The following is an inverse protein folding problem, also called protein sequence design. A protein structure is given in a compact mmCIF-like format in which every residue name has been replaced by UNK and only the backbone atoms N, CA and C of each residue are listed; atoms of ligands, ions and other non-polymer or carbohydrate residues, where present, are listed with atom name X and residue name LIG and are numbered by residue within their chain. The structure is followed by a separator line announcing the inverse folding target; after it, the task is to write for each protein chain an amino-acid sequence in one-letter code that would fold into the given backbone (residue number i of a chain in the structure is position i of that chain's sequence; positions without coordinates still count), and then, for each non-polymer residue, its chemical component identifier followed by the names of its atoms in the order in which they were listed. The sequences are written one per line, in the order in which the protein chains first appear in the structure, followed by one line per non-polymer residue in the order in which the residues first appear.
data_IF_874004300594
#
_entry.id   IF_874004300594
#
_cell.length_a   1.000
_cell.length_b   1.000
_cell.length_c   1.000
_cell.angle_alpha   90.00
_cell.angle_beta   90.00
_cell.angle_gamma   90.00
#
_symmetry.space_group_name_H-M   'P 1'
#
loop_
_entity.id
_entity.type
_entity.pdbx_description
1 polymer ?
#
# COMPACT_ATOMS: atom_id res chain seq x y z
N UNK A 1 -16.90 -5.68 15.49
CA UNK A 1 -17.57 -5.23 14.03
C UNK A 1 -16.33 -4.60 13.74
N UNK A 2 -16.11 -4.64 12.74
CA UNK A 2 -15.08 -4.51 11.38
C UNK A 2 -15.65 -3.60 10.36
N UNK A 3 -15.05 -2.12 10.18
CA UNK A 3 -15.57 -1.62 8.69
C UNK A 3 -13.95 -1.19 8.01
N UNK A 4 -13.86 -1.74 7.06
CA UNK A 4 -13.33 -1.50 6.06
C UNK A 4 -13.59 -0.86 5.10
N UNK A 5 -12.70 0.51 5.04
CA UNK A 5 -12.97 1.17 3.63
C UNK A 5 -11.81 0.62 2.96
N UNK A 6 -12.32 0.90 1.57
CA UNK A 6 -11.76 0.74 0.29
C UNK A 6 -11.53 1.36 -0.91
N UNK A 7 -10.67 1.65 -1.73
CA UNK A 7 -10.39 2.49 -2.44
C UNK A 7 -9.56 3.98 -2.75
N UNK A 8 -9.99 5.02 -3.36
CA UNK A 8 -8.82 6.12 -3.99
C UNK A 8 -9.94 7.15 -3.29
N UNK A 9 -9.59 8.38 -3.34
CA UNK A 9 -10.28 9.81 -2.70
C UNK A 9 -11.93 9.42 -3.76
N UNK A 10 -12.00 9.56 -5.16
CA UNK A 10 -13.29 9.38 -6.09
C UNK A 10 -14.14 8.16 -5.89
N UNK A 11 -13.17 6.86 -5.23
CA UNK A 11 -13.78 5.90 -5.25
C UNK A 11 -14.42 4.83 -3.80
N UNK A 12 -14.12 5.73 -3.00
CA UNK A 12 -14.23 4.62 -1.62
C UNK A 12 -15.18 3.99 -1.38
N UNK A 13 -15.19 2.98 -1.11
CA UNK A 13 -16.71 2.13 -0.08
C UNK A 13 -16.25 1.48 0.97
N UNK A 14 -17.33 1.40 1.19
CA UNK A 14 -17.12 0.41 3.03
C UNK A 14 -17.69 -0.95 2.99
N UNK A 15 -17.28 -1.72 3.74
CA UNK A 15 -17.69 -3.42 4.08
C UNK A 15 -17.68 -3.12 5.65
N UNK A 16 -18.61 -3.06 5.82
CA UNK A 16 -19.47 -4.01 7.61
C UNK A 16 -18.97 -5.49 7.80
N UNK A 17 -18.43 -6.17 8.72
CA UNK A 17 -17.60 -7.07 8.88
C UNK A 17 -18.56 -8.09 9.91
N UNK A 18 -18.71 -9.02 10.37
CA UNK A 18 -18.49 -10.17 11.44
C UNK A 18 -17.78 -11.09 11.20
N UNK A 19 -16.96 -11.93 12.16
CA UNK A 19 -16.66 -12.83 12.71
C UNK A 19 -17.75 -13.37 13.11
N UNK A 20 -17.94 -15.09 12.09
CA UNK A 20 -18.90 -15.86 12.68
C UNK A 20 -17.68 -16.99 13.41
N UNK A 21 -18.91 -17.82 14.15
CA UNK A 21 -18.23 -18.91 15.35
C UNK A 21 -16.48 -19.66 14.75
N UNK A 22 -16.45 -19.17 13.47
CA UNK A 22 -15.04 -20.39 12.71
C UNK A 22 -14.20 -19.84 12.15
N UNK A 23 -14.27 -18.34 12.74
CA UNK A 23 -13.59 -17.14 12.36
C UNK A 23 -12.98 -17.09 10.84
N UNK A 24 -14.36 -16.90 10.39
CA UNK A 24 -14.37 -16.77 8.57
C UNK A 24 -14.91 -15.37 9.04
N UNK A 25 -14.57 -14.37 7.89
CA UNK A 25 -14.94 -13.22 7.88
C UNK A 25 -16.46 -12.98 6.97
N UNK A 26 -17.77 -12.55 7.71
CA UNK A 26 -18.73 -12.52 6.47
C UNK A 26 -18.85 -11.24 6.46
N UNK A 27 -19.27 -10.61 5.14
CA UNK A 27 -19.86 -8.77 4.71
C UNK A 27 -20.89 -9.06 5.10
N UNK A 28 -21.54 -8.12 6.08
CA UNK A 28 -22.70 -8.11 6.36
C UNK A 28 -23.62 -7.08 4.95
N UNK A 29 -23.08 -5.62 5.05
CA UNK A 29 -23.29 -4.45 4.44
C UNK A 29 -22.00 -4.22 3.83
N UNK A 30 -22.62 -3.53 2.78
CA UNK A 30 -21.18 -2.67 1.12
C UNK A 30 -22.38 -1.49 1.72
N UNK A 31 -21.11 -0.02 1.35
CA UNK A 31 -21.58 1.27 1.33
C UNK A 31 -21.01 1.63 0.45
N UNK A 32 -21.50 2.20 -0.89
CA UNK A 32 -21.00 3.19 -1.94
C UNK A 32 -20.58 4.16 -0.97
N UNK A 33 -19.94 5.52 -1.59
CA UNK A 33 -18.90 6.56 -1.87
C UNK A 33 -20.00 7.62 -0.40
N UNK A 34 -21.13 7.75 -1.07
CA UNK A 34 -22.54 8.69 -0.84
C UNK A 34 -22.87 8.38 0.38
N UNK A 35 -22.73 6.88 0.93
CA UNK A 35 -23.49 6.51 2.24
C UNK A 35 -22.35 6.28 3.29
N UNK A 36 -21.12 6.55 2.76
CA UNK A 36 -20.17 5.93 4.11
C UNK A 36 -20.33 7.13 5.30
N UNK A 37 -20.88 8.17 4.78
CA UNK A 37 -20.86 8.95 5.88
C UNK A 37 -22.12 9.03 6.52
N UNK A 38 -23.19 7.60 6.79
CA UNK A 38 -24.08 7.89 7.05
C UNK A 38 -23.39 6.19 8.73
N UNK A 39 -22.62 5.82 8.50
CA UNK A 39 -21.98 4.19 9.06
C UNK A 39 -21.15 5.29 10.71
N UNK A 40 -22.31 4.84 11.46
CA UNK A 40 -21.69 5.15 12.99
C UNK A 40 -20.20 4.08 12.90
N UNK A 41 -18.74 5.08 13.74
CA UNK A 41 -17.25 4.45 13.42
C UNK A 41 -17.06 4.48 14.81
N UNK A 42 -17.83 4.92 16.09
CA UNK A 42 -17.97 5.16 17.44
C UNK A 42 -17.26 3.63 18.40
N UNK A 43 -16.48 3.50 18.52
CA UNK A 43 -15.75 2.23 19.30
C UNK A 43 -15.73 1.00 18.28
N UNK A 44 -15.81 1.27 16.87
CA UNK A 44 -15.32 0.18 15.99
C UNK A 44 -13.84 0.11 15.70
N UNK A 45 -13.18 -0.72 14.89
CA UNK A 45 -11.73 -0.94 14.52
C UNK A 45 -12.62 -0.91 12.80
N UNK A 46 -11.72 -0.05 12.41
CA UNK A 46 -11.57 0.88 11.18
C UNK A 46 -10.21 0.32 10.29
N UNK A 47 -10.45 -0.48 9.31
CA UNK A 47 -9.33 -0.69 8.16
C UNK A 47 -9.34 -0.01 6.99
N UNK A 48 -8.29 0.75 6.92
CA UNK A 48 -8.59 1.58 5.40
C UNK A 48 -7.47 1.18 4.68
N UNK A 49 -8.03 0.92 3.38
CA UNK A 49 -7.55 0.18 2.31
C UNK A 49 -7.18 1.05 1.04
N UNK A 50 -6.03 2.22 1.11
CA UNK A 50 -5.99 3.27 0.34
C UNK A 50 -5.10 2.52 -0.77
N UNK A 51 -5.88 2.84 -2.15
CA UNK A 51 -5.95 2.53 -3.30
C UNK A 51 -5.61 3.77 -4.62
N UNK A 52 -4.89 3.29 -5.53
CA UNK A 52 -4.70 4.18 -6.48
C UNK A 52 -3.98 5.68 -5.75
N UNK A 53 -2.91 5.85 -4.96
CA UNK A 53 -1.89 6.32 -4.08
C UNK A 53 -0.59 5.96 -4.18
N UNK A 54 0.41 7.07 -4.42
CA UNK A 54 1.44 6.67 -4.20
C UNK A 54 2.10 7.06 -2.91
N UNK A 55 2.94 6.33 -2.46
CA UNK A 55 3.71 6.39 -1.10
C UNK A 55 4.59 7.13 -1.88
N UNK A 56 5.41 8.27 -1.02
CA UNK A 56 6.61 9.07 -0.41
C UNK A 56 7.75 8.18 0.05
N UNK A 57 8.48 7.39 -0.46
CA UNK A 57 10.02 6.74 0.03
C UNK A 57 11.09 7.52 -0.04
N UNK A 58 11.64 7.69 1.14
CA UNK A 58 13.28 8.13 1.50
C UNK A 58 13.61 7.33 2.10
N UNK A 59 15.20 6.87 1.82
CA UNK A 59 16.16 6.15 2.73
C UNK A 59 16.11 7.48 3.37
N UNK A 60 16.53 7.80 4.75
CA UNK A 60 17.48 8.66 5.98
C UNK A 60 18.61 7.67 6.79
N UNK A 61 19.00 8.63 6.89
CA UNK A 61 20.22 8.09 8.44
C UNK A 61 20.11 9.01 9.36
N UNK A 62 19.98 7.76 10.57
CA UNK A 62 19.59 8.33 12.05
C UNK A 62 20.60 8.01 12.77
N UNK A 63 21.26 8.77 13.94
CA UNK A 63 22.48 7.81 15.23
C UNK A 63 21.92 6.91 15.30
N UNK A 64 23.00 5.91 15.70
CA UNK A 64 22.48 4.51 16.99
C UNK A 64 22.23 5.09 17.89
N UNK A 65 20.34 4.48 18.21
CA UNK A 65 19.89 4.83 19.39
C UNK A 65 19.17 3.69 20.15
N UNK A 66 18.65 3.55 21.69
CA UNK A 66 18.40 2.44 22.16
C UNK A 66 16.97 1.88 21.25
N UNK A 67 16.33 1.06 20.75
CA UNK A 67 15.30 0.36 19.69
C UNK A 67 13.94 1.18 19.85
N UNK A 68 13.72 1.06 21.49
CA UNK A 68 12.82 2.14 22.05
C UNK A 68 12.37 3.67 21.67
N UNK A 69 13.37 3.96 21.13
CA UNK A 69 13.94 5.65 20.82
C UNK A 69 13.93 5.63 19.67
N UNK A 70 14.02 4.80 18.74
CA UNK A 70 14.13 4.78 17.03
C UNK A 70 12.39 5.46 16.36
N UNK A 71 11.95 5.06 17.25
CA UNK A 71 10.45 5.56 16.69
C UNK A 71 10.31 7.01 16.76
N UNK A 72 10.54 7.41 18.18
CA UNK A 72 10.17 8.89 18.60
C UNK A 72 11.26 9.84 17.56
N UNK A 73 12.57 8.99 17.27
CA UNK A 73 13.65 10.03 16.72
C UNK A 73 12.89 10.32 15.12
N UNK A 74 12.79 8.74 14.44
CA UNK A 74 12.17 8.47 13.32
C UNK A 74 10.47 9.61 13.07
N UNK A 75 10.05 10.16 13.63
CA UNK A 75 8.96 10.52 14.10
C UNK A 75 9.17 12.18 13.62
N UNK A 76 10.10 12.37 14.51
CA UNK A 76 10.83 14.08 14.67
C UNK A 76 11.23 14.66 13.13
N UNK A 77 11.58 13.29 12.73
CA UNK A 77 12.69 13.52 11.13
C UNK A 77 11.80 13.48 10.40
N UNK A 78 10.47 13.28 10.43
CA UNK A 78 9.21 12.64 9.42
C UNK A 78 8.58 14.27 9.60
N UNK A 79 8.35 15.15 10.99
CA UNK A 79 7.67 16.03 10.96
C UNK A 79 8.81 17.32 10.66
N UNK A 80 9.78 17.54 10.96
CA UNK A 80 10.54 18.59 10.73
C UNK A 80 10.97 18.73 9.20
N UNK A 81 10.76 17.36 8.41
CA UNK A 81 10.83 17.62 6.65
C UNK A 81 9.39 17.73 6.47
N UNK A 82 8.30 17.11 6.65
CA UNK A 82 7.11 16.92 6.01
C UNK A 82 5.92 17.31 6.71
N UNK A 83 5.89 18.17 7.76
CA UNK A 83 5.12 18.46 8.65
C UNK A 83 4.49 17.79 10.11
N UNK A 84 3.30 17.67 10.35
CA UNK A 84 2.48 17.40 11.55
C UNK A 84 1.16 16.52 10.86
N UNK A 85 0.93 16.25 9.73
CA UNK A 85 -0.36 15.61 8.98
C UNK A 85 0.39 14.71 7.74
N UNK A 86 1.30 14.33 8.32
CA UNK A 86 2.10 12.71 7.53
C UNK A 86 1.61 11.94 8.18
N UNK A 87 1.20 11.14 8.15
CA UNK A 87 1.32 9.15 7.94
C UNK A 87 2.58 8.83 7.68
N UNK A 88 3.60 8.04 8.34
CA UNK A 88 4.77 7.55 8.57
C UNK A 88 4.61 6.19 8.40
N UNK A 89 5.01 5.15 7.95
CA UNK A 89 5.61 3.86 8.41
C UNK A 89 7.44 3.93 8.06
N UNK A 90 8.11 3.11 8.69
CA UNK A 90 9.55 2.82 8.69
C UNK A 90 10.21 1.50 8.83
N UNK A 91 10.96 1.15 8.44
CA UNK A 91 12.15 -0.02 8.49
C UNK A 91 13.23 0.14 8.46
N UNK A 92 14.15 -0.46 9.33
CA UNK A 92 15.72 -0.75 9.41
C UNK A 92 15.94 -1.44 8.17
N UNK A 93 16.79 -0.83 7.52
CA UNK A 93 17.48 -1.58 6.03
C UNK A 93 18.37 -1.84 6.27
N UNK A 94 19.71 -1.12 7.53
CA UNK A 94 21.01 -1.92 7.63
C UNK A 94 21.25 -1.17 9.22
N UNK A 95 22.23 -1.68 10.01
CA UNK A 95 22.38 -1.34 11.31
C UNK A 95 24.15 -1.04 10.73
N UNK A 96 24.54 0.19 11.12
CA UNK A 96 26.51 0.33 11.29
C UNK A 96 26.76 0.51 12.82
N UNK A 97 27.84 0.49 13.45
CA UNK A 97 28.39 0.91 14.42
C UNK A 97 28.21 2.38 15.16
N UNK A 98 27.08 3.57 14.46
CA UNK A 98 26.95 4.80 14.49
C UNK A 98 25.45 4.89 13.85
N UNK A 99 25.13 4.45 13.03
CA UNK A 99 23.63 4.75 11.98
C UNK A 99 22.97 3.77 12.01
N UNK A 100 21.54 3.86 12.13
CA UNK A 100 20.67 3.37 11.48
C UNK A 100 20.40 3.87 10.33
N UNK A 101 20.53 3.22 9.07
CA UNK A 101 19.76 3.24 7.82
C UNK A 101 18.43 3.08 7.88
N UNK A 102 17.55 3.75 7.34
CA UNK A 102 15.91 4.19 7.50
C UNK A 102 14.89 3.95 6.58
N UNK A 103 14.45 3.16 6.25
CA UNK A 103 13.52 3.38 4.77
C UNK A 103 11.70 3.82 5.14
N UNK A 104 11.44 4.93 4.98
CA UNK A 104 10.48 5.95 5.52
C UNK A 104 9.36 5.54 4.02
N UNK A 105 7.92 5.56 4.41
CA UNK A 105 7.16 5.39 3.87
C UNK A 105 6.14 6.59 4.15
N UNK A 106 5.98 7.40 3.63
CA UNK A 106 5.13 8.66 3.62
C UNK A 106 4.30 8.37 2.92
N UNK A 107 2.83 9.08 3.91
CA UNK A 107 1.74 9.27 2.59
C UNK A 107 1.16 10.53 3.96
N UNK A 108 0.32 11.92 2.83
CA UNK A 108 0.21 13.16 3.63
C UNK A 108 -1.41 12.78 3.49
N UNK A 109 -2.07 13.04 4.80
CA UNK A 109 -3.56 12.35 5.38
C UNK A 109 -4.43 13.04 4.26
N UNK A 110 -3.96 14.95 3.60
CA UNK A 110 -4.88 15.41 3.13
C UNK A 110 -5.48 15.09 1.58
N UNK A 111 -4.92 13.69 1.75
CA UNK A 111 -4.83 13.01 -0.06
C UNK A 111 -5.69 12.50 0.10
N UNK A 112 -6.30 12.06 1.30
CA UNK A 112 -7.61 11.17 1.34
C UNK A 112 -8.70 11.61 2.21
N UNK A 113 -9.39 11.98 1.64
CA UNK A 113 -10.52 12.63 2.22
C UNK A 113 -11.27 12.10 3.99
N UNK A 114 -11.46 10.71 3.56
CA UNK A 114 -11.67 10.17 4.60
C UNK A 114 -11.27 10.10 5.85
N UNK A 115 -9.64 9.96 5.48
CA UNK A 115 -8.59 10.18 6.97
C UNK A 115 -8.97 11.14 7.70
N UNK A 116 -9.43 12.66 6.76
CA UNK A 116 -9.51 13.88 7.93
C UNK A 116 -11.11 14.20 8.53
N UNK A 117 -11.70 12.40 8.62
CA UNK A 117 -13.35 12.52 9.13
C UNK A 117 -13.01 12.85 10.38
N UNK A 118 -13.73 13.52 11.34
CA UNK A 118 -13.71 13.52 12.47
C UNK A 118 -14.23 12.29 13.48
N UNK A 119 -14.95 11.87 12.53
CA UNK A 119 -15.81 10.23 13.23
C UNK A 119 -14.72 9.05 13.07
N UNK A 120 -13.72 8.91 12.64
CA UNK A 120 -12.28 8.28 12.53
C UNK A 120 -11.76 8.30 14.01
N UNK A 121 -11.90 9.39 14.47
CA UNK A 121 -11.20 9.96 15.90
C UNK A 121 -11.62 9.39 16.96
N UNK A 122 -13.15 8.72 16.53
CA UNK A 122 -14.31 8.12 18.23
C UNK A 122 -14.19 6.38 17.55
N UNK A 123 -13.35 6.14 16.78
CA UNK A 123 -13.15 4.61 16.54
C UNK A 123 -11.91 4.24 17.76
N UNK A 124 -12.27 3.21 17.90
CA UNK A 124 -11.60 2.00 19.28
C UNK A 124 -10.04 1.85 18.21
N UNK A 125 -9.92 1.62 17.16
CA UNK A 125 -8.83 1.59 16.59
C UNK A 125 -8.53 1.85 15.06
N UNK A 126 -7.34 2.43 14.85
CA UNK A 126 -7.25 2.59 13.14
C UNK A 126 -6.49 1.90 12.42
N UNK A 127 -6.27 0.98 11.20
CA UNK A 127 -5.39 0.97 10.54
C UNK A 127 -5.25 1.19 9.15
N UNK A 128 -4.27 2.01 8.73
CA UNK A 128 -4.25 2.29 7.44
C UNK A 128 -3.17 1.54 6.26
N UNK A 129 -3.38 1.11 5.26
CA UNK A 129 -2.47 0.38 4.58
C UNK A 129 -2.37 0.60 3.16
N UNK A 130 -2.04 0.63 2.63
CA UNK A 130 -1.82 0.56 1.16
C UNK A 130 -1.49 -0.52 -0.15
N UNK A 131 -2.31 -0.47 -0.96
CA UNK A 131 -2.73 -2.00 -1.92
C UNK A 131 -1.30 -2.34 -2.23
N UNK A 132 -0.25 -1.48 -2.61
CA UNK A 132 1.07 -1.93 -2.93
C UNK A 132 1.64 -2.72 -1.93
N UNK A 133 1.51 -2.44 -0.80
CA UNK A 133 1.68 -3.11 0.76
C UNK A 133 1.12 -3.99 0.84
N UNK A 134 -0.18 -4.31 0.49
CA UNK A 134 -0.80 -5.93 0.70
C UNK A 134 -0.18 -6.70 -0.44
N UNK A 135 -0.06 -6.06 -1.91
CA UNK A 135 0.26 -6.98 -2.69
C UNK A 135 1.82 -7.36 -2.90
N UNK A 136 2.28 -6.68 -1.78
CA UNK A 136 4.39 -7.01 -1.67
C UNK A 136 4.22 -8.10 -0.43
N UNK A 137 3.16 -7.82 0.38
CA UNK A 137 3.24 -8.98 1.52
C UNK A 137 2.23 -10.72 1.10
N UNK A 138 1.07 -10.22 0.14
CA UNK A 138 0.51 -11.72 -0.32
C UNK A 138 1.75 -11.76 -1.02
N UNK A 139 2.32 -11.44 -2.25
CA UNK A 139 3.38 -12.13 -3.12
C UNK A 139 4.78 -12.81 -2.96
N UNK A 140 5.25 -11.67 -1.83
CA UNK A 140 6.67 -12.34 -1.03
C UNK A 140 6.64 -13.81 -1.02
N UNK A 141 5.61 -14.28 -0.36
CA UNK A 141 5.58 -16.12 -0.39
C UNK A 141 5.86 -16.86 -1.41
N UNK A 142 5.61 -16.19 -2.72
CA UNK A 142 5.92 -16.74 -3.37
C UNK A 142 7.23 -16.80 -4.60
N UNK A 143 7.60 -15.28 -4.24
CA UNK A 143 8.46 -14.63 -4.82
C UNK A 143 9.60 -15.19 -4.22
N UNK A 144 10.48 -15.40 -4.96
CA UNK A 144 11.72 -15.92 -4.08
C UNK A 144 13.23 -14.87 -3.89
N UNK A 145 12.91 -14.42 -5.35
CA UNK A 145 14.70 -13.36 -5.31
C UNK A 145 14.13 -12.42 -4.30
N UNK A 146 15.07 -11.83 -3.98
CA UNK A 146 14.95 -11.08 -2.93
C UNK A 146 14.74 -9.18 -3.51
N UNK A 147 15.49 -9.62 -4.85
CA UNK A 147 15.49 -8.05 -5.84
C UNK A 147 14.69 -8.31 -6.80
N UNK A 148 13.39 -7.77 -6.84
CA UNK A 148 12.57 -7.84 -8.41
C UNK A 148 11.48 -6.23 -8.69
N UNK A 149 10.99 -6.35 -9.45
CA UNK A 149 10.19 -5.67 -10.01
C UNK A 149 8.84 -6.16 -9.92
N UNK A 150 7.80 -5.43 -9.87
CA UNK A 150 6.48 -6.16 -9.92
C UNK A 150 5.51 -5.33 -10.97
N UNK A 151 4.72 -5.52 -11.96
CA UNK A 151 4.09 -4.20 -12.35
C UNK A 151 2.69 -5.24 -12.33
N UNK A 152 1.66 -4.38 -12.25
CA UNK A 152 0.12 -4.59 -11.96
C UNK A 152 -1.17 -3.87 -12.34
N UNK A 153 -2.43 -4.28 -12.56
CA UNK A 153 -3.15 -3.57 -13.05
C UNK A 153 -4.14 -3.99 -11.57
N UNK A 154 -5.01 -2.97 -11.07
CA UNK A 154 -5.77 -3.00 -10.37
C UNK A 154 -6.97 -1.57 -10.20
N UNK A 155 -8.48 -2.62 -10.54
CA UNK A 155 -9.34 -1.42 -11.33
C UNK A 155 -8.58 -0.41 -12.64
N UNK A 156 -8.53 0.70 -12.31
CA UNK A 156 -8.33 1.94 -13.73
C UNK A 156 -6.97 2.76 -12.84
N UNK A 157 -5.56 1.48 -12.33
CA UNK A 157 -4.83 2.05 -11.40
C UNK A 157 -3.51 0.89 -12.51
N UNK A 158 -2.65 1.36 -12.93
CA UNK A 158 -1.05 0.35 -12.69
C UNK A 158 -0.17 0.87 -11.70
N UNK A 159 0.14 -0.04 -11.32
CA UNK A 159 1.17 0.33 -10.26
C UNK A 159 2.33 -0.58 -10.41
N UNK A 160 3.80 0.21 -10.35
CA UNK A 160 4.93 -0.02 -10.90
C UNK A 160 5.99 0.18 -9.63
N UNK A 161 6.06 -1.28 -8.87
CA UNK A 161 7.14 -1.30 -7.85
C UNK A 161 8.09 -2.45 -7.71
N UNK A 162 9.10 -1.24 -7.06
CA UNK A 162 10.94 -2.44 -6.91
C UNK A 162 10.98 -2.51 -5.67
N UNK A 163 11.01 -3.83 -5.64
CA UNK A 163 11.32 -4.77 -4.03
C UNK A 163 12.54 -5.12 -3.95
N UNK A 164 12.92 -4.88 -2.07
CA UNK A 164 13.98 -5.77 -2.24
C UNK A 164 13.81 -6.35 -0.74
N UNK A 165 14.08 -7.76 -0.60
CA UNK A 165 13.75 -8.36 0.50
C UNK A 165 12.08 -8.12 0.73
N UNK A 166 11.40 -7.64 1.72
CA UNK A 166 10.51 -7.21 2.22
C UNK A 166 10.21 -5.77 2.29
N UNK A 167 11.43 -5.06 1.45
CA UNK A 167 11.02 -3.27 1.43
C UNK A 167 10.59 -3.03 0.22
N UNK A 168 9.61 -2.33 0.18
CA UNK A 168 9.37 -1.52 -1.02
C UNK A 168 10.31 -0.33 -0.83
N UNK A 169 11.27 -0.67 -1.97
CA UNK A 169 11.84 0.83 -2.49
C UNK A 169 11.37 1.43 -3.11
N UNK A 170 10.25 1.40 -4.61
CA UNK A 170 10.21 2.29 -5.61
C UNK A 170 8.51 1.84 -5.31
N UNK A 171 7.63 3.12 -5.43
CA UNK A 171 6.04 2.69 -6.35
C UNK A 171 5.69 4.04 -7.27
N UNK A 172 5.30 3.87 -8.30
CA UNK A 172 5.02 4.59 -9.09
C UNK A 172 3.16 4.11 -9.47
N UNK A 173 2.40 4.95 -9.50
CA UNK A 173 0.73 4.45 -9.80
C UNK A 173 0.29 5.38 -10.54
N UNK A 174 0.01 5.08 -11.74
CA UNK A 174 -0.99 6.07 -12.94
C UNK A 174 -2.26 5.47 -12.84
N UNK A 175 -3.32 6.34 -12.98
CA UNK A 175 -4.54 6.31 -13.83
C UNK A 175 -4.20 5.22 -15.57
N UNK A 176 -4.96 4.44 -15.50
CA UNK A 176 -5.24 3.98 -16.75
C UNK A 176 -6.28 4.95 -18.03
N UNK A 177 -5.95 6.03 -18.20
CA UNK A 177 -5.87 6.92 -18.87
C UNK A 177 -5.07 7.47 -20.18
N UNK A 178 -3.47 7.42 -19.49
CA UNK A 178 -2.73 7.84 -20.50
C UNK A 178 -1.74 6.54 -21.04
N UNK A 179 -2.03 6.26 -22.09
CA UNK A 179 -1.61 5.31 -22.24
C UNK A 179 0.13 5.57 -22.47
N UNK A 180 0.57 6.93 -23.49
CA UNK A 180 2.07 7.14 -23.95
C UNK A 180 2.92 6.81 -22.71
N UNK A 181 1.98 7.56 -21.46
CA UNK A 181 2.57 8.07 -20.41
C UNK A 181 3.29 6.68 -19.51
N UNK A 182 2.17 5.59 -19.91
CA UNK A 182 2.31 4.17 -19.22
C UNK A 182 2.99 3.59 -20.20
N UNK A 183 3.86 3.45 -21.06
CA UNK A 183 4.50 3.35 -22.06
C UNK A 183 6.19 3.49 -21.81
N UNK A 184 5.88 4.98 -21.96
CA UNK A 184 7.38 5.76 -21.67
C UNK A 184 7.77 5.06 -20.26
N UNK A 185 7.38 5.04 -19.02
CA UNK A 185 7.52 4.86 -17.96
C UNK A 185 7.81 2.67 -17.69
N UNK A 186 7.05 2.25 -18.58
CA UNK A 186 7.02 0.94 -18.45
C UNK A 186 8.91 0.67 -19.42
N UNK A 187 9.22 1.62 -20.39
CA UNK A 187 10.01 1.50 -21.21
C UNK A 187 11.02 1.57 -19.92
N UNK A 188 11.14 2.92 -19.45
CA UNK A 188 12.46 3.12 -18.32
C UNK A 188 12.44 1.61 -17.81
N UNK A 189 10.80 1.03 -17.10
CA UNK A 189 11.12 1.00 -16.06
C UNK A 189 11.43 -0.90 -16.12
N UNK A 190 11.36 -1.28 -17.22
CA UNK A 190 11.69 -2.52 -18.04
C UNK A 190 13.36 -2.62 -18.48
N UNK A 191 13.91 -1.48 -18.74
CA UNK A 191 15.52 -1.11 -19.08
C UNK A 191 16.78 -1.97 -18.50
N UNK A 192 16.73 -2.27 -17.11
CA UNK A 192 17.79 -3.34 -16.62
C UNK A 192 17.08 -5.23 -16.55
N UNK A 193 17.72 -6.01 -16.91
CA UNK A 193 17.88 -7.34 -17.20
C UNK A 193 17.12 -8.07 -15.73
N UNK A 194 16.26 -7.58 -15.03
CA UNK A 194 15.87 -8.31 -13.55
C UNK A 194 14.77 -8.80 -14.07
N UNK A 195 14.57 -9.98 -13.57
CA UNK A 195 12.90 -10.44 -13.18
C UNK A 195 11.50 -9.21 -12.98
N UNK A 196 10.62 -9.31 -13.71
CA UNK A 196 9.71 -8.83 -13.73
C UNK A 196 8.68 -9.87 -13.74
N UNK A 197 7.93 -9.52 -12.56
CA UNK A 197 6.76 -10.06 -11.83
C UNK A 197 5.12 -9.09 -12.49
N UNK A 198 4.20 -9.79 -13.04
CA UNK A 198 2.91 -9.39 -13.27
C UNK A 198 1.69 -10.11 -13.24
N UNK A 199 0.60 -9.23 -12.43
CA UNK A 199 -0.86 -9.45 -12.66
C UNK A 199 -1.61 -8.39 -13.42
N UNK A 200 -3.05 -9.12 -14.16
CA UNK A 200 -3.71 -8.47 -14.34
C UNK A 200 -3.30 -7.30 -15.76
N UNK A 201 -2.61 -7.63 -16.38
CA UNK A 201 -1.78 -6.50 -17.04
C UNK A 201 -1.76 -7.22 -18.62
N UNK A 202 -2.91 -7.36 -19.20
CA UNK A 202 -2.89 -7.37 -20.60
C UNK A 202 -2.25 -7.58 -21.44
N UNK A 203 -1.21 -5.92 -21.37
CA UNK A 203 -0.44 -5.11 -21.94
C UNK A 203 0.55 -5.83 -22.31
N UNK A 204 1.28 -5.65 -20.86
CA UNK A 204 2.67 -5.83 -20.42
C UNK A 204 3.57 -7.21 -21.53
N UNK A 205 2.58 -8.33 -21.88
CA UNK A 205 3.45 -9.68 -22.42
C UNK A 205 4.17 -8.84 -23.65
N UNK A 206 3.43 -8.76 -24.56
CA UNK A 206 3.97 -7.61 -25.60
C UNK A 206 4.92 -6.81 -25.80
N UNK A 207 4.74 -5.87 -24.94
CA UNK A 207 5.87 -5.16 -24.43
C UNK A 207 7.44 -5.44 -23.43
N UNK A 208 6.74 -6.89 -22.90
CA UNK A 208 7.80 -7.27 -22.62
C UNK A 208 8.71 -8.38 -23.15
N UNK A 209 8.55 -8.60 -24.41
CA UNK A 209 8.80 -9.88 -25.49
C UNK A 209 10.73 -9.56 -25.47
N UNK A 210 11.53 -10.68 -25.04
CA UNK A 210 12.26 -11.29 -24.72
C UNK A 210 13.01 -10.77 -23.42
N UNK A 211 12.64 -10.30 -21.98
CA UNK A 211 12.61 -9.41 -20.67
C UNK A 211 12.39 -10.95 -20.02
N UNK A 212 12.84 -11.11 -18.95
CA UNK A 212 12.70 -12.10 -18.16
C UNK A 212 11.53 -11.84 -17.08
N UNK A 213 10.18 -12.41 -17.53
CA UNK A 213 8.63 -12.07 -17.27
C UNK A 213 8.06 -13.39 -16.48
N UNK A 214 7.59 -12.92 -15.41
CA UNK A 214 6.98 -14.11 -14.80
C UNK A 214 4.88 -13.62 -14.37
N UNK A 215 4.25 -14.45 -15.33
CA UNK A 215 2.96 -13.94 -14.95
C UNK A 215 2.85 -14.53 -13.07
N UNK A 216 2.21 -13.44 -12.39
CA UNK A 216 1.07 -13.85 -10.91
C UNK A 216 -0.19 -14.81 -11.88
N UNK A 217 -0.66 -15.18 -10.45
CA UNK A 217 -1.84 -15.10 -10.43
C UNK A 217 -2.40 -13.92 -10.36
N UNK A 218 -3.94 -13.98 -10.76
CA UNK A 218 -4.54 -12.27 -10.92
C UNK A 218 -5.08 -12.52 -9.21
N UNK A 219 -4.78 -11.24 -8.68
CA UNK A 219 -5.84 -10.78 -7.76
C UNK A 219 -6.77 -10.23 -7.72
N UNK A 220 -7.79 -10.59 -7.05
CA UNK A 220 -9.26 -10.01 -7.10
C UNK A 220 -9.66 -8.88 -6.21
N UNK A 221 -10.70 -8.20 -6.10
CA UNK A 221 -11.24 -7.20 -5.39
C UNK A 221 -11.30 -7.40 -4.27
N UNK A 222 -12.27 -8.83 -4.18
CA UNK A 222 -12.67 -9.77 -2.81
C UNK A 222 -11.43 -10.40 -2.35
N UNK A 223 -10.37 -10.80 -3.16
CA UNK A 223 -9.01 -11.39 -2.32
C UNK A 223 -8.31 -10.11 -1.26
N UNK A 224 -8.52 -9.11 -2.19
CA UNK A 224 -7.86 -7.92 -1.45
C UNK A 224 -8.81 -7.29 -0.10
N UNK A 225 -9.68 -7.75 -0.48
CA UNK A 225 -10.41 -6.97 0.89
C UNK A 225 -10.91 -7.85 2.01
N UNK A 226 -10.86 -8.96 1.71
CA UNK A 226 -10.51 -10.70 2.51
C UNK A 226 -9.18 -10.51 3.40
N UNK A 227 -8.54 -10.07 2.58
CA UNK A 227 -6.85 -10.14 3.37
C UNK A 227 -6.98 -8.50 4.33
N UNK A 228 -7.45 -7.76 3.84
CA UNK A 228 -7.43 -6.29 4.86
C UNK A 228 -8.40 -6.65 5.46
N UNK A 229 -9.54 -7.57 5.72
CA UNK A 229 -9.98 -7.88 6.85
C UNK A 229 -9.64 -8.59 7.98
N UNK A 230 -8.23 -10.14 7.36
CA UNK A 230 -7.83 -10.57 7.95
C UNK A 230 -6.55 -10.52 9.34
N UNK A 231 -6.27 -8.80 8.95
CA UNK A 231 -5.18 -8.57 9.76
C UNK A 231 -6.33 -7.48 10.84
#
# INVERSE_FOLDING_TARGET
MNIVFYGNENDTKAVKIKKNIFNKFKVEEEYSFDKIFSINLKNKNINVLVEGEELFIKVISIPKVKKNQISSLVKNEVTLRYGDKVMFKYSVLEEKDNIFKIILYCFHEKKYSLLNDKRIGYSRNLKVEFLQNYVLKYYSKYIQEEKYKMIFQYKNFIYFIKVNKENLLFNKVMKITDTEKINKLLDEFIKDNKTIYHFNSNNIEKLTKGKNVVELLPLTVDQVIKFAIAR
#
